data_IF_140729188755
#
_entry.id   IF_140729188755
#
_cell.length_a   1.000
_cell.length_b   1.000
_cell.length_c   1.000
_cell.angle_alpha   90.00
_cell.angle_beta   90.00
_cell.angle_gamma   90.00
#
_symmetry.space_group_name_H-M   'P 1'
#
loop_
_entity.id
_entity.type
_entity.pdbx_description
1 polymer ?
#
# COMPACT_ATOMS: atom_id res chain seq x y z
N UNK A 1 33.32 -22.98 24.83
CA UNK A 1 32.23 -22.93 23.86
C UNK A 1 31.36 -21.87 23.79
N UNK A 2 31.04 -20.52 23.50
CA UNK A 2 30.06 -19.74 23.62
C UNK A 2 28.48 -19.99 22.79
N UNK A 3 27.57 -20.36 23.47
CA UNK A 3 26.46 -20.93 22.77
C UNK A 3 25.62 -19.80 22.23
N UNK A 4 25.62 -19.35 20.82
CA UNK A 4 25.23 -18.49 20.56
C UNK A 4 23.37 -18.73 20.41
N UNK A 5 23.50 -17.65 21.53
CA UNK A 5 21.75 -17.10 22.10
C UNK A 5 21.00 -16.80 20.76
N UNK A 6 19.94 -17.50 20.58
CA UNK A 6 19.30 -17.20 19.44
C UNK A 6 18.35 -15.90 20.11
N UNK A 7 18.07 -14.97 19.68
CA UNK A 7 17.43 -14.07 20.00
C UNK A 7 16.28 -14.53 20.20
N UNK A 8 15.40 -14.03 21.39
CA UNK A 8 13.75 -14.44 21.26
C UNK A 8 13.24 -13.60 19.93
N UNK A 9 11.55 -14.65 20.60
CA UNK A 9 11.08 -15.06 19.18
C UNK A 9 9.97 -13.36 19.38
N UNK A 10 10.38 -12.53 18.50
CA UNK A 10 9.69 -11.33 18.71
C UNK A 10 8.10 -11.21 18.20
N UNK A 11 7.31 -10.91 19.01
CA UNK A 11 5.72 -10.91 18.56
C UNK A 11 5.19 -10.06 18.35
N UNK A 12 5.68 -8.79 18.43
CA UNK A 12 5.32 -7.43 17.86
C UNK A 12 5.56 -7.08 16.47
N UNK A 13 6.04 -7.86 15.48
CA UNK A 13 6.87 -7.66 14.57
C UNK A 13 5.30 -6.55 13.34
N UNK A 14 4.70 -6.92 13.31
CA UNK A 14 3.53 -6.16 12.78
C UNK A 14 3.53 -4.94 13.18
N UNK A 15 3.46 -4.60 14.42
CA UNK A 15 2.95 -3.37 14.92
C UNK A 15 4.09 -2.26 15.24
N UNK A 16 5.45 -2.96 15.01
CA UNK A 16 6.76 -2.41 14.92
C UNK A 16 6.74 -1.69 14.34
N UNK A 17 6.64 -2.58 12.67
CA UNK A 17 6.22 -1.65 11.25
C UNK A 17 5.35 -0.91 10.75
N UNK A 18 3.85 -1.17 11.18
CA UNK A 18 2.97 -0.24 11.46
C UNK A 18 3.15 1.30 12.19
N UNK A 19 4.45 1.11 13.08
CA UNK A 19 5.08 2.51 13.55
C UNK A 19 5.86 3.19 12.82
N UNK A 20 6.95 1.99 12.16
CA UNK A 20 7.88 2.63 11.08
C UNK A 20 7.00 3.38 10.07
N UNK A 21 6.28 3.06 9.36
CA UNK A 21 5.75 3.41 8.35
C UNK A 21 4.77 5.08 8.80
N UNK A 22 3.98 4.70 9.66
CA UNK A 22 3.16 5.89 10.09
C UNK A 22 4.48 7.26 10.70
N UNK A 23 5.45 6.56 11.40
CA UNK A 23 6.57 8.08 11.35
C UNK A 23 7.15 8.40 10.00
N UNK A 24 7.41 7.60 9.11
CA UNK A 24 7.58 7.78 7.65
C UNK A 24 6.97 8.79 6.92
N UNK A 25 5.42 8.28 6.95
CA UNK A 25 4.94 9.17 6.44
C UNK A 25 4.42 10.73 6.80
N UNK A 26 4.89 10.65 8.12
CA UNK A 26 5.11 12.05 8.47
C UNK A 26 3.16 12.91 8.65
N UNK A 27 2.36 12.02 8.86
CA UNK A 27 1.07 12.60 8.86
C UNK A 27 0.45 13.28 9.70
N UNK A 28 0.38 14.72 9.96
CA UNK A 28 -0.27 14.87 11.19
C UNK A 28 -1.62 14.79 11.39
N UNK A 29 -1.98 13.50 12.63
CA UNK A 29 -3.35 13.16 12.74
C UNK A 29 -4.16 12.67 11.56
N UNK A 30 -5.06 12.29 11.25
CA UNK A 30 -5.90 11.33 10.47
C UNK A 30 -6.47 11.91 9.05
N UNK A 31 -5.92 13.27 9.27
CA UNK A 31 -6.46 14.16 7.14
C UNK A 31 -4.82 14.26 6.62
N UNK A 32 -5.04 13.43 5.74
CA UNK A 32 -4.22 13.71 4.54
C UNK A 32 -4.34 15.06 3.45
N UNK A 33 -3.62 16.06 3.38
CA UNK A 33 -4.16 16.94 2.63
C UNK A 33 -4.04 15.61 1.25
N UNK A 34 -4.77 16.48 -0.09
CA UNK A 34 -4.94 15.71 -1.29
C UNK A 34 -3.75 15.95 -2.23
N UNK A 35 -2.89 16.99 -2.26
CA UNK A 35 -1.71 16.91 -2.60
C UNK A 35 -0.26 16.77 -2.01
N UNK A 36 -0.61 16.15 -0.70
CA UNK A 36 0.12 15.14 -0.38
C UNK A 36 0.20 13.67 0.10
N UNK A 37 -0.77 13.15 -0.94
CA UNK A 37 -1.44 11.55 -1.10
C UNK A 37 -0.55 11.20 -1.55
N UNK A 38 0.22 11.23 -2.44
CA UNK A 38 0.88 10.09 -2.84
C UNK A 38 2.47 9.69 -2.61
N UNK A 39 2.62 11.14 -1.66
CA UNK A 39 4.21 11.19 -1.19
C UNK A 39 3.53 10.28 0.70
N UNK A 40 2.47 10.45 1.25
CA UNK A 40 1.91 9.49 2.00
C UNK A 40 2.00 8.19 1.96
N UNK A 41 1.43 7.62 0.79
CA UNK A 41 0.95 6.27 0.56
C UNK A 41 2.49 5.68 0.08
N UNK A 42 3.18 6.43 -0.89
CA UNK A 42 4.81 6.11 -0.45
C UNK A 42 5.62 5.56 0.75
N UNK A 43 5.06 6.33 1.50
CA UNK A 43 5.91 6.18 2.91
C UNK A 43 4.90 4.96 3.27
N UNK A 44 3.73 4.86 3.31
CA UNK A 44 2.86 3.73 3.93
C UNK A 44 2.90 2.37 3.32
N UNK A 45 3.37 2.36 2.03
CA UNK A 45 3.01 1.10 1.19
C UNK A 45 4.62 0.91 1.22
N UNK A 46 4.38 -0.41 1.20
CA UNK A 46 6.21 -1.36 0.61
C UNK A 46 5.96 -2.70 -0.42
N UNK A 47 6.76 -2.64 -1.18
CA UNK A 47 6.68 -3.73 -1.75
C UNK A 47 6.34 -4.81 -1.57
N UNK A 48 6.00 -5.78 -2.49
CA UNK A 48 4.97 -6.90 -1.64
C UNK A 48 3.81 -6.89 -0.50
N UNK A 49 3.48 -5.86 -0.25
CA UNK A 49 2.45 -5.48 0.63
C UNK A 49 1.05 -6.33 -0.36
N UNK A 50 0.41 -6.72 0.42
CA UNK A 50 -1.30 -6.97 0.07
C UNK A 50 -1.96 -5.61 0.33
N UNK A 51 -1.74 -5.42 -0.74
CA UNK A 51 -3.17 -3.81 -0.75
C UNK A 51 -4.68 -3.65 -1.25
N UNK A 52 -5.78 -3.75 -0.59
CA UNK A 52 -7.11 -4.09 -0.78
C UNK A 52 -7.49 -2.71 -1.22
N UNK A 53 -7.82 -2.63 -2.55
CA UNK A 53 -8.63 -1.37 -3.48
C UNK A 53 -9.85 -1.36 -3.31
N UNK A 54 -10.63 -0.54 -2.58
CA UNK A 54 -12.29 -0.69 -2.36
C UNK A 54 -12.67 -0.34 -4.13
N UNK A 55 -13.65 -1.38 -4.59
CA UNK A 55 -13.97 -1.49 -6.07
C UNK A 55 -15.16 -2.55 -5.81
N UNK A 56 -16.13 -2.35 -5.37
CA UNK A 56 -18.01 -2.89 -5.33
C UNK A 56 -18.42 -2.71 -6.56
N UNK A 57 -19.80 -2.75 -6.91
CA UNK A 57 -20.98 -2.43 -7.90
C UNK A 57 -21.83 -1.41 -7.40
N UNK A 58 -21.18 -0.48 -6.11
CA UNK A 58 -21.94 0.48 -6.36
C UNK A 58 -20.77 1.29 -5.60
N UNK A 59 -19.47 1.44 -5.33
CA UNK A 59 -18.75 2.20 -4.98
C UNK A 59 -17.39 2.08 -5.22
N UNK A 60 -16.74 2.88 -6.01
CA UNK A 60 -15.31 2.93 -6.10
C UNK A 60 -14.55 3.75 -5.39
N UNK A 61 -13.03 3.60 -4.63
CA UNK A 61 -11.83 4.61 -4.15
C UNK A 61 -11.20 5.31 -5.28
N UNK A 62 -12.27 5.91 -6.30
CA UNK A 62 -11.21 5.87 -7.91
C UNK A 62 -10.35 7.13 -7.50
N UNK A 63 -10.95 8.09 -6.83
CA UNK A 63 -9.42 8.89 -6.50
C UNK A 63 -8.36 8.10 -6.09
N UNK A 64 -8.12 7.39 -4.84
CA UNK A 64 -7.10 6.56 -4.63
C UNK A 64 -6.38 5.73 -5.74
N UNK A 65 -7.27 5.25 -6.69
CA UNK A 65 -6.56 4.62 -7.91
C UNK A 65 -6.05 5.11 -8.61
N UNK A 66 -6.35 6.24 -8.44
CA UNK A 66 -5.99 7.18 -9.79
C UNK A 66 -4.43 8.05 -9.46
N UNK A 67 -4.49 8.24 -8.01
CA UNK A 67 -3.04 8.77 -7.19
C UNK A 67 -2.22 7.69 -7.64
N UNK A 68 -2.14 6.32 -7.10
CA UNK A 68 -1.63 5.02 -7.20
C UNK A 68 -0.91 4.98 -8.62
N UNK A 69 -1.91 5.50 -9.59
CA UNK A 69 -1.60 4.71 -10.72
C UNK A 69 -0.88 6.12 -11.63
N UNK A 70 -0.45 7.27 -11.16
CA UNK A 70 0.35 8.56 -11.39
C UNK A 70 1.67 8.41 -10.67
N UNK A 71 1.98 7.40 -9.79
CA UNK A 71 3.16 7.54 -9.28
C UNK A 71 4.31 6.69 -9.90
N UNK A 72 5.42 7.18 -9.72
CA UNK A 72 6.58 5.97 -10.13
C UNK A 72 6.37 4.22 -9.70
N UNK A 73 6.24 3.44 -11.06
CA UNK A 73 6.34 2.09 -10.51
C UNK A 73 7.17 1.40 -9.63
N UNK A 74 8.05 2.59 -9.41
CA UNK A 74 9.55 1.73 -8.81
C UNK A 74 9.52 1.97 -7.12
N UNK A 75 8.37 2.97 -6.76
CA UNK A 75 8.29 3.61 -5.19
C UNK A 75 6.81 2.69 -5.07
N UNK A 76 6.23 2.24 -5.52
CA UNK A 76 5.13 1.57 -4.83
C UNK A 76 5.00 -0.48 -4.73
N UNK A 77 4.12 -0.84 -4.35
CA UNK A 77 4.00 -2.37 -3.74
C UNK A 77 3.14 -2.97 -5.29
N UNK A 78 3.75 -3.95 -5.70
CA UNK A 78 2.22 -4.94 -5.93
C UNK A 78 1.44 -5.13 -5.48
N UNK A 79 -0.18 -4.49 -5.62
CA UNK A 79 -0.69 -5.14 -4.66
C UNK A 79 -1.46 -6.23 -5.52
N UNK A 80 -2.02 -7.38 -4.75
CA UNK A 80 -2.39 -8.50 -5.07
C UNK A 80 -4.31 -8.08 -5.05
N UNK A 81 -4.81 -7.86 -6.08
CA UNK A 81 -5.92 -7.70 -6.15
C UNK A 81 -6.85 -9.34 -5.91
N UNK A 82 -7.36 -8.70 -4.11
CA UNK A 82 -8.80 -10.26 -3.55
C UNK A 82 -10.14 -9.23 -3.57
N UNK A 83 -10.77 -9.65 -4.87
CA UNK A 83 -11.92 -9.38 -5.06
C UNK A 83 -12.47 -8.19 -5.94
N UNK A 84 -12.52 -7.91 -7.13
CA UNK A 84 -13.24 -7.41 -7.66
C UNK A 84 -14.56 -7.75 -8.33
N UNK A 85 -15.70 -7.62 -7.60
CA UNK A 85 -17.20 -8.39 -8.11
C UNK A 85 -17.57 -7.42 -9.33
N UNK A 86 -16.97 -6.77 -10.34
CA UNK A 86 -17.21 -6.46 -11.42
C UNK A 86 -15.71 -6.20 -12.49
N UNK A 87 -15.62 -6.94 -13.82
CA UNK A 87 -14.75 -6.44 -14.62
C UNK A 87 -15.61 -5.28 -15.26
N UNK A 88 -15.27 -3.82 -15.56
CA UNK A 88 -15.39 -3.33 -15.78
C UNK A 88 -15.20 -1.54 -15.76
N UNK A 89 -13.95 -1.32 -15.22
CA UNK A 89 -13.33 -0.12 -15.15
C UNK A 89 -11.80 -0.43 -15.41
N UNK A 90 -11.97 0.50 -16.93
CA UNK A 90 -10.27 -0.13 -17.82
C UNK A 90 -9.20 0.67 -16.91
N UNK A 91 -9.11 2.03 -15.97
CA UNK A 91 -8.52 2.11 -15.07
C UNK A 91 -8.02 1.33 -14.11
N UNK A 92 -8.73 0.09 -13.89
CA UNK A 92 -7.88 -0.95 -12.45
C UNK A 92 -6.98 -1.81 -13.91
N UNK A 93 -7.34 -1.78 -14.88
CA UNK A 93 -6.42 -2.54 -15.96
C UNK A 93 -4.72 -1.84 -15.96
N UNK A 94 -5.02 -0.14 -16.09
CA UNK A 94 -3.57 0.52 -16.16
C UNK A 94 -2.55 -0.09 -15.33
N UNK A 95 -2.82 -0.34 -14.02
CA UNK A 95 -2.08 -0.80 -12.90
C UNK A 95 -1.17 -1.72 -13.10
N UNK A 96 -1.99 -3.11 -13.94
CA UNK A 96 -1.07 -4.15 -14.38
C UNK A 96 -0.22 -3.81 -15.73
N UNK A 97 -0.87 -3.04 -16.80
CA UNK A 97 -0.15 -2.32 -17.45
C UNK A 97 1.49 -1.69 -16.75
N UNK A 98 0.85 -0.54 -16.12
CA UNK A 98 2.43 -0.40 -15.59
C UNK A 98 3.09 -1.20 -14.77
N UNK A 99 2.86 -2.58 -14.78
CA UNK A 99 4.08 -3.26 -13.35
C UNK A 99 3.41 -2.75 -12.07
N UNK A 100 2.76 -1.96 -11.98
CA UNK A 100 2.37 -1.89 -10.69
C UNK A 100 1.63 -3.35 -9.59
N UNK A 101 1.05 -3.65 -10.47
CA UNK A 101 0.45 -5.22 -10.00
C UNK A 101 0.44 -6.17 -10.52
N UNK A 102 -0.22 -7.73 -10.17
CA UNK A 102 0.17 -8.49 -10.76
C UNK A 102 -1.32 -9.96 -10.10
#
# INVERSE_FOLDING_TARGET
MNAEQTPGRVWNRRRTEKQRRLAAANVSGKVIPTDQLVDALEHLLAPGDRVVLEGNNQKQADFLSRMLAGSEPANYPRPAYDHAPASGAAKHLDLFEKGIAR
#
